data_IF_272292694391
#
_entry.id   IF_272292694391
#
_cell.length_a   1.000
_cell.length_b   1.000
_cell.length_c   1.000
_cell.angle_alpha   90.00
_cell.angle_beta   90.00
_cell.angle_gamma   90.00
#
_symmetry.space_group_name_H-M   'P 1'
#
loop_
_entity.id
_entity.type
_entity.pdbx_description
1 polymer ?
#
# COMPACT_ATOMS: atom_id res chain seq x y z
N UNK A 1 4.77 -16.84 -10.09
CA UNK A 1 4.37 -15.72 -8.91
C UNK A 1 3.78 -14.64 -10.19
N UNK A 2 4.64 -13.97 -10.60
CA UNK A 2 4.46 -12.84 -11.59
C UNK A 2 3.21 -13.20 -12.55
N UNK A 3 2.65 -14.54 -12.49
CA UNK A 3 1.01 -15.45 -13.71
C UNK A 3 0.08 -14.89 -12.98
N UNK A 4 0.39 -14.22 -11.25
CA UNK A 4 -0.81 -13.52 -10.78
C UNK A 4 -1.19 -12.32 -11.90
N UNK A 5 -1.04 -11.95 -12.13
CA UNK A 5 -1.49 -10.33 -13.00
C UNK A 5 -2.41 -10.74 -13.69
N UNK A 6 -2.29 -12.18 -14.34
CA UNK A 6 -3.34 -11.95 -15.56
C UNK A 6 -4.81 -12.33 -14.58
N UNK A 7 -4.96 -13.26 -13.50
CA UNK A 7 -6.32 -13.26 -12.84
C UNK A 7 -6.73 -11.69 -12.41
N UNK A 8 -5.81 -10.82 -11.63
CA UNK A 8 -5.97 -9.70 -11.21
C UNK A 8 -7.04 -8.79 -12.34
N UNK A 9 -5.95 -8.79 -13.40
CA UNK A 9 -6.66 -8.12 -14.56
C UNK A 9 -7.65 -8.63 -15.11
N UNK A 10 -8.39 -9.69 -15.00
CA UNK A 10 -9.57 -10.02 -15.46
C UNK A 10 -10.61 -9.84 -14.27
N UNK A 11 -10.26 -9.26 -13.50
CA UNK A 11 -11.06 -9.04 -12.34
C UNK A 11 -11.51 -7.30 -12.58
N UNK A 12 -9.90 -6.55 -12.55
CA UNK A 12 -10.38 -5.49 -12.82
C UNK A 12 -10.89 -4.94 -14.24
N UNK A 13 -11.31 -5.71 -15.26
CA UNK A 13 -11.63 -5.76 -16.35
C UNK A 13 -13.22 -5.73 -16.06
N UNK A 14 -13.85 -6.52 -15.11
CA UNK A 14 -15.46 -6.33 -15.04
C UNK A 14 -15.99 -5.18 -14.44
N UNK A 15 -17.09 -5.19 -15.42
CA UNK A 15 -17.88 -3.56 -15.41
C UNK A 15 -18.11 -3.25 -13.95
N UNK A 16 -18.13 -4.22 -12.79
CA UNK A 16 -18.64 -3.93 -12.06
C UNK A 16 -17.88 -3.49 -10.99
N UNK A 17 -16.51 -3.47 -11.28
CA UNK A 17 -15.29 -2.86 -10.70
C UNK A 17 -14.55 -1.59 -11.73
N UNK A 18 -14.55 -0.53 -10.89
CA UNK A 18 -13.84 0.43 -10.71
C UNK A 18 -12.35 0.76 -10.28
N UNK A 19 -11.08 1.29 -10.98
CA UNK A 19 -9.70 1.59 -10.44
C UNK A 19 -9.79 2.89 -10.63
N UNK A 20 -9.22 3.29 -9.22
CA UNK A 20 -9.44 4.91 -9.89
C UNK A 20 -7.82 5.07 -8.22
N UNK A 21 -6.94 4.91 -9.44
CA UNK A 21 -5.34 4.93 -9.06
C UNK A 21 -5.16 6.63 -8.43
N UNK A 22 -4.14 6.41 -7.57
CA UNK A 22 -2.98 7.98 -7.11
C UNK A 22 -4.42 8.89 -6.18
N UNK A 23 -4.98 7.99 -5.78
CA UNK A 23 -6.11 8.89 -4.41
C UNK A 23 -5.68 8.18 -2.90
N UNK A 24 -4.88 9.29 -2.55
CA UNK A 24 -4.72 8.93 -0.93
C UNK A 24 -6.06 8.59 -0.27
N UNK A 25 -6.04 7.56 0.73
CA UNK A 25 -7.08 7.56 1.65
C UNK A 25 -6.25 8.14 3.22
N UNK A 26 -6.94 9.14 3.66
CA UNK A 26 -6.24 9.44 5.10
C UNK A 26 -5.42 10.53 5.08
N UNK A 27 -4.14 11.09 5.74
CA UNK A 27 -3.38 11.78 5.92
C UNK A 27 -4.23 13.49 5.41
N UNK A 28 -3.16 14.27 5.31
CA UNK A 28 -3.56 16.08 5.09
C UNK A 28 -3.64 15.98 3.27
N UNK A 29 -5.02 16.32 3.21
CA UNK A 29 -5.36 16.03 1.77
C UNK A 29 -5.84 15.28 1.47
N UNK A 30 -6.08 14.02 1.51
CA UNK A 30 -6.06 12.86 1.39
C UNK A 30 -8.01 12.39 1.75
N UNK A 31 -8.52 11.85 0.69
CA UNK A 31 -10.03 11.17 1.40
C UNK A 31 -10.17 10.65 2.27
N UNK A 32 -10.59 11.06 3.35
CA UNK A 32 -11.03 10.25 5.11
C UNK A 32 -12.00 9.07 5.19
N UNK A 33 -11.14 8.16 5.74
CA UNK A 33 -12.44 6.68 6.19
C UNK A 33 -13.07 7.04 6.19
N UNK A 34 -13.93 8.09 7.39
CA UNK A 34 -15.36 8.57 7.43
C UNK A 34 -16.02 8.70 6.12
N UNK A 35 -15.37 9.29 5.36
CA UNK A 35 -16.18 10.01 3.85
C UNK A 35 -16.68 8.53 3.26
N UNK A 36 -15.74 7.46 3.09
CA UNK A 36 -15.98 6.26 2.58
C UNK A 36 -17.03 5.39 2.68
N UNK A 37 -16.88 5.49 4.53
CA UNK A 37 -18.33 5.07 4.89
C UNK A 37 -19.23 5.44 5.17
N UNK A 38 -19.81 6.46 4.61
CA UNK A 38 -20.71 7.44 4.30
C UNK A 38 -21.24 6.99 2.62
N UNK A 39 -20.35 6.60 1.62
CA UNK A 39 -20.66 6.51 0.59
C UNK A 39 -20.47 5.06 -0.22
N UNK A 40 -20.12 4.33 1.05
CA UNK A 40 -20.27 2.69 1.05
C UNK A 40 -20.67 1.70 1.60
N UNK A 41 -21.45 0.84 1.58
CA UNK A 41 -22.07 0.02 2.50
C UNK A 41 -21.33 -0.87 2.87
N UNK A 42 -20.07 -0.75 2.68
CA UNK A 42 -18.91 -1.22 3.45
C UNK A 42 -17.46 -0.87 2.75
N UNK A 43 -16.63 -1.00 3.62
CA UNK A 43 -14.97 -0.38 3.20
C UNK A 43 -14.17 -1.61 4.30
N UNK A 44 -13.37 -2.14 2.51
CA UNK A 44 -11.99 -3.20 3.18
C UNK A 44 -11.15 -2.55 2.84
N UNK A 45 -9.96 -2.49 4.07
CA UNK A 45 -8.81 -2.18 3.92
C UNK A 45 -7.63 -2.56 3.82
N UNK A 46 -7.58 -2.69 2.25
CA UNK A 46 -6.31 -3.89 2.36
C UNK A 46 -4.85 -2.54 2.06
N UNK A 47 -3.98 -2.42 2.45
CA UNK A 47 -3.07 -1.29 2.07
C UNK A 47 -1.92 -1.95 2.66
N UNK A 48 -1.90 -2.77 3.18
CA UNK A 48 -0.68 -3.52 3.63
C UNK A 48 0.41 -3.47 4.66
N UNK A 49 1.62 -3.62 4.86
CA UNK A 49 2.29 -3.06 5.76
C UNK A 49 3.94 -1.92 5.23
N UNK A 50 3.24 -0.91 5.33
CA UNK A 50 4.47 -0.34 4.70
C UNK A 50 5.83 0.32 5.57
N UNK A 51 5.58 0.52 6.97
CA UNK A 51 6.44 0.49 8.11
C UNK A 51 7.86 -0.89 7.77
N UNK A 52 8.54 -0.54 8.18
CA UNK A 52 9.30 -1.25 8.67
C UNK A 52 9.45 -1.28 10.43
N UNK A 53 9.89 -2.50 11.17
CA UNK A 53 10.22 -2.75 12.34
C UNK A 53 11.70 -1.90 12.85
N UNK A 54 11.65 -1.19 13.86
CA UNK A 54 13.21 -1.09 14.32
C UNK A 54 13.57 -2.46 14.93
N UNK A 55 15.00 -2.51 14.86
CA UNK A 55 15.89 -3.33 15.77
C UNK A 55 15.88 -2.83 17.32
N UNK A 56 15.89 -1.32 17.59
CA UNK A 56 15.98 -0.96 18.15
C UNK A 56 17.66 -1.73 19.44
N UNK A 57 18.51 -1.70 18.72
CA UNK A 57 19.88 -1.50 19.02
C UNK A 57 20.73 -0.42 18.93
N UNK A 58 21.91 -0.18 19.46
CA UNK A 58 22.93 0.81 19.63
C UNK A 58 23.46 0.59 18.06
N UNK A 59 23.46 1.77 17.08
CA UNK A 59 24.13 1.62 15.88
C UNK A 59 23.32 1.50 14.57
N UNK A 60 21.81 1.30 15.38
CA UNK A 60 21.27 1.05 14.05
C UNK A 60 20.91 2.34 12.95
N UNK A 61 20.96 3.47 13.75
CA UNK A 61 20.62 5.07 12.73
C UNK A 61 22.32 4.92 12.07
N UNK A 62 23.12 3.88 11.72
CA UNK A 62 24.34 4.23 11.29
C UNK A 62 24.40 4.52 9.87
N UNK A 63 25.16 5.19 8.93
CA UNK A 63 24.69 5.14 7.69
C UNK A 63 25.59 3.70 6.95
N UNK A 64 24.75 3.09 6.26
CA UNK A 64 24.47 1.61 5.58
C UNK A 64 23.81 0.73 6.64
N UNK A 65 22.98 1.40 7.78
CA UNK A 65 22.12 0.51 8.72
C UNK A 65 20.84 0.74 7.84
N UNK A 66 20.54 0.16 6.54
CA UNK A 66 18.71 0.16 6.44
C UNK A 66 18.07 -0.74 6.29
N UNK A 67 16.95 -1.58 6.59
CA UNK A 67 15.33 -1.78 6.55
C UNK A 67 15.58 -2.75 5.28
N UNK A 68 15.25 -3.72 5.17
CA UNK A 68 14.86 -4.69 4.24
C UNK A 68 13.87 -3.91 2.99
N UNK A 69 12.51 -3.63 3.55
CA UNK A 69 11.70 -2.95 2.68
C UNK A 69 12.16 -1.86 2.22
N UNK A 70 13.13 -0.60 2.65
CA UNK A 70 13.68 0.18 2.03
C UNK A 70 14.59 -0.43 0.79
N UNK A 71 15.64 -0.96 1.25
CA UNK A 71 16.24 -2.09 0.51
C UNK A 71 15.34 -2.26 -1.18
N UNK A 72 14.36 -3.12 -0.65
CA UNK A 72 13.56 -3.79 -1.79
C UNK A 72 12.80 -2.82 -2.72
N UNK A 73 12.44 -1.65 -2.14
CA UNK A 73 11.52 -0.72 -2.65
C UNK A 73 12.37 -0.17 -3.70
N UNK A 74 13.84 0.27 -3.63
CA UNK A 74 14.97 1.45 -3.96
C UNK A 74 14.93 0.12 -4.96
N UNK A 75 15.18 -1.19 -5.75
CA UNK A 75 15.67 -2.00 -6.31
C UNK A 75 14.66 -2.43 -7.38
N UNK A 76 13.50 -2.57 -6.92
CA UNK A 76 12.24 -3.04 -7.30
C UNK A 76 11.65 -2.27 -7.94
N UNK A 77 11.80 -0.58 -8.33
CA UNK A 77 11.34 0.55 -8.69
C UNK A 77 11.41 0.07 -10.36
#
# INVERSE_FOLDING_TARGET
>A
IKSLQNSLRAVLEDERVTFVGHVQIGGTGGVSPARLAELYHAVVYCVGAAADRPLAVPGEDLPGSYSATRFVSWYSA
#
